data_IF_018261241305
#
_entry.id   IF_018261241305
#
_cell.length_a   1.000
_cell.length_b   1.000
_cell.length_c   1.000
_cell.angle_alpha   90.00
_cell.angle_beta   90.00
_cell.angle_gamma   90.00
#
_symmetry.space_group_name_H-M   'P 1'
#
loop_
_entity.id
_entity.type
_entity.pdbx_description
1 polymer ?
#
# COMPACT_ATOMS: atom_id res chain seq x y z
N UNK A 1 7.82 -10.08 13.25
CA UNK A 1 6.22 -10.92 13.24
C UNK A 1 5.90 -11.02 11.96
N UNK A 2 5.39 -12.66 11.75
CA UNK A 2 4.93 -13.02 10.48
C UNK A 2 3.28 -13.48 10.47
N UNK A 3 2.45 -12.80 10.00
CA UNK A 3 1.34 -12.58 10.01
C UNK A 3 0.47 -12.83 11.97
N UNK A 4 1.12 -12.04 12.75
CA UNK A 4 0.94 -11.98 13.95
C UNK A 4 -0.66 -12.64 14.66
N UNK A 5 -1.62 -11.57 13.74
CA UNK A 5 -2.73 -11.23 13.81
C UNK A 5 -3.82 -11.45 12.79
N UNK A 6 -3.63 -12.32 11.97
CA UNK A 6 -4.70 -13.10 10.58
C UNK A 6 -5.59 -14.29 11.31
N UNK A 7 -5.55 -15.08 12.17
CA UNK A 7 -5.97 -15.89 12.92
C UNK A 7 -6.96 -15.36 13.94
N UNK A 8 -7.01 -14.37 14.12
CA UNK A 8 -7.87 -13.51 15.49
C UNK A 8 -9.22 -12.90 14.83
N UNK A 9 -10.20 -12.90 15.58
CA UNK A 9 -11.22 -11.82 15.17
C UNK A 9 -10.70 -9.86 15.30
N UNK A 10 -11.57 -9.34 14.52
CA UNK A 10 -10.79 -7.90 14.29
C UNK A 10 -10.84 -7.34 15.87
N UNK A 11 -11.51 -7.46 16.85
CA UNK A 11 -11.94 -7.27 17.63
C UNK A 11 -10.52 -7.53 19.06
N UNK A 12 -9.93 -8.58 18.85
CA UNK A 12 -8.64 -9.36 19.19
C UNK A 12 -7.33 -9.06 18.61
N UNK A 13 -7.38 -8.41 17.60
CA UNK A 13 -6.44 -7.92 16.68
C UNK A 13 -6.59 -6.57 17.28
N UNK A 14 -7.50 -5.95 17.39
CA UNK A 14 -7.32 -4.17 17.78
C UNK A 14 -6.33 -4.65 19.35
N UNK A 15 -7.21 -4.98 20.31
CA UNK A 15 -6.53 -5.39 21.46
C UNK A 15 -4.72 -6.02 21.39
N UNK A 16 -4.41 -6.75 20.74
CA UNK A 16 -2.87 -6.81 20.07
C UNK A 16 -2.27 -6.17 19.99
N UNK A 17 -2.82 -5.41 18.91
CA UNK A 17 -1.91 -4.24 18.07
C UNK A 17 -1.65 -2.93 19.15
N UNK A 18 -2.77 -2.36 19.86
CA UNK A 18 -2.80 -1.79 21.04
C UNK A 18 -2.00 -2.05 22.14
N UNK A 19 -1.72 -3.24 22.62
CA UNK A 19 -0.26 -4.09 23.45
C UNK A 19 1.00 -3.75 22.81
N UNK A 20 0.41 -4.06 21.55
CA UNK A 20 2.00 -3.94 20.85
C UNK A 20 2.75 -2.41 20.90
N UNK A 21 1.86 -1.52 20.44
CA UNK A 21 2.24 -0.23 20.56
C UNK A 21 2.59 0.38 21.85
N UNK A 22 1.94 0.43 23.20
CA UNK A 22 2.39 0.84 24.12
C UNK A 22 3.45 -0.10 24.70
N UNK A 23 3.71 -1.40 24.26
CA UNK A 23 4.98 -1.66 24.40
C UNK A 23 6.25 -1.52 23.70
N UNK A 24 6.06 -0.63 22.87
CA UNK A 24 6.63 -0.14 21.64
C UNK A 24 6.98 0.85 21.93
N UNK A 25 5.92 1.95 22.81
CA UNK A 25 6.51 3.30 23.03
C UNK A 25 7.24 3.22 25.06
N UNK A 26 6.80 2.14 25.02
CA UNK A 26 7.80 1.75 26.84
C UNK A 26 8.83 1.20 27.15
N UNK A 27 9.12 0.57 26.06
CA UNK A 27 10.29 0.10 25.63
C UNK A 27 11.57 0.51 24.81
N UNK A 28 10.73 1.12 23.83
CA UNK A 28 11.54 2.56 22.18
C UNK A 28 11.78 0.67 21.40
N UNK A 29 10.67 0.35 20.83
CA UNK A 29 11.22 -1.06 20.13
C UNK A 29 11.18 -0.95 18.63
N UNK A 30 12.04 -1.18 18.24
CA UNK A 30 11.09 -1.35 16.82
C UNK A 30 10.88 -2.67 16.14
N UNK A 31 9.41 -2.61 15.85
CA UNK A 31 9.17 -4.01 14.80
C UNK A 31 9.04 -3.58 13.25
N UNK A 32 8.89 -5.29 12.92
CA UNK A 32 8.72 -4.88 11.43
C UNK A 32 7.57 -6.50 11.27
N UNK A 33 6.66 -5.91 11.06
CA UNK A 33 5.61 -6.44 10.22
C UNK A 33 5.25 -6.88 8.74
N UNK A 34 4.34 -8.19 9.01
CA UNK A 34 4.29 -8.86 7.42
C UNK A 34 2.35 -9.41 7.70
N UNK A 35 2.25 -8.57 6.89
CA UNK A 35 0.77 -8.58 6.94
C UNK A 35 0.35 -8.51 5.32
N UNK A 36 -0.95 -9.28 5.49
CA UNK A 36 -1.84 -8.98 3.83
C UNK A 36 -2.94 -8.41 3.89
N UNK A 37 -3.25 -7.77 4.98
CA UNK A 37 -4.70 -6.82 5.50
C UNK A 37 -3.48 -5.48 5.02
N UNK A 38 -3.90 -4.88 4.11
CA UNK A 38 -3.75 -3.06 4.45
C UNK A 38 -4.25 -2.45 5.43
N UNK A 39 -5.58 -2.83 5.72
CA UNK A 39 -6.20 -2.43 6.61
C UNK A 39 -5.43 -1.96 8.05
N UNK A 40 -4.82 -2.73 8.43
CA UNK A 40 -4.19 -2.94 9.29
C UNK A 40 -2.91 -2.71 9.52
N UNK A 41 -2.11 -2.73 8.34
CA UNK A 41 -0.94 -1.70 7.92
C UNK A 41 -0.88 -0.37 8.23
N UNK A 42 -2.19 -0.14 7.63
CA UNK A 42 -2.18 1.71 7.72
C UNK A 42 -1.93 1.92 8.92
N UNK A 43 -2.72 1.98 10.02
CA UNK A 43 -2.67 2.24 11.66
C UNK A 43 -1.24 1.72 12.31
N UNK A 44 -0.97 0.82 12.22
CA UNK A 44 0.51 0.19 12.89
C UNK A 44 1.81 0.88 12.60
N UNK A 45 1.84 1.07 11.17
CA UNK A 45 3.06 1.40 10.32
C UNK A 45 3.25 2.64 10.22
N UNK A 46 4.71 2.86 10.85
CA UNK A 46 5.18 4.34 10.15
C UNK A 46 5.62 4.31 8.98
N UNK A 47 5.95 3.00 8.59
CA UNK A 47 6.55 3.18 6.73
C UNK A 47 5.90 1.41 6.63
N UNK A 48 5.74 1.48 4.87
CA UNK A 48 5.13 0.20 4.53
C UNK A 48 6.06 0.10 3.04
N UNK A 49 6.60 -1.12 3.33
CA UNK A 49 7.09 -1.93 2.15
C UNK A 49 6.24 -2.53 1.13
N UNK A 50 6.00 -2.86 -0.41
CA UNK A 50 4.65 -3.51 -0.50
C UNK A 50 5.70 -5.01 -1.18
N UNK A 51 6.08 -5.89 -1.28
CA UNK A 51 6.61 -6.46 -2.10
C UNK A 51 5.18 -7.87 -3.37
N UNK A 52 5.71 -7.65 -4.16
CA UNK A 52 5.55 -8.50 -5.03
C UNK A 52 6.72 -9.79 -5.75
N UNK A 53 6.11 -11.13 -5.76
CA UNK A 53 6.90 -12.26 -5.87
C UNK A 53 8.50 -12.06 -5.13
N UNK A 54 8.86 -11.68 -4.17
CA UNK A 54 10.48 -11.24 -3.52
C UNK A 54 10.70 -10.55 -3.62
N UNK A 55 10.19 -9.31 -4.29
CA UNK A 55 11.09 -7.97 -4.69
C UNK A 55 9.80 -7.21 -3.93
N UNK A 56 10.71 -5.98 -3.21
CA UNK A 56 9.76 -4.79 -2.56
C UNK A 56 9.97 -3.90 -4.13
N UNK A 57 8.34 -3.75 -4.35
CA UNK A 57 7.94 -2.98 -5.67
C UNK A 57 8.15 -1.64 -5.10
N UNK A 58 7.37 -0.87 -4.21
CA UNK A 58 7.38 0.14 -3.47
C UNK A 58 7.19 0.46 -1.83
N UNK A 59 7.99 1.41 -1.74
CA UNK A 59 8.09 2.00 -0.07
C UNK A 59 8.06 3.13 -0.04
N UNK A 60 7.10 3.49 1.25
CA UNK A 60 6.96 5.54 1.42
C UNK A 60 6.35 5.11 2.59
N UNK A 61 5.60 6.40 3.47
CA UNK A 61 4.99 6.33 4.43
C UNK A 61 3.70 6.01 4.32
N UNK A 62 3.00 5.97 5.15
CA UNK A 62 0.97 5.64 4.96
C UNK A 62 0.88 6.42 3.56
N UNK A 63 1.07 7.76 3.86
CA UNK A 63 0.18 8.49 3.34
C UNK A 63 1.01 8.41 1.86
N UNK A 64 1.96 8.52 1.71
CA UNK A 64 2.84 7.85 0.38
C UNK A 64 1.94 6.64 -0.65
N UNK A 65 2.35 5.41 0.43
CA UNK A 65 1.61 4.28 -0.09
C UNK A 65 0.21 4.18 -0.28
N UNK A 66 -0.63 4.78 0.72
CA UNK A 66 -2.09 4.58 0.61
C UNK A 66 -3.03 5.49 -0.27
N UNK A 67 -2.44 6.78 -0.35
CA UNK A 67 -2.59 7.90 -0.94
C UNK A 67 -2.21 8.46 -2.19
N UNK A 68 -1.26 8.55 -2.53
CA UNK A 68 -0.21 8.64 -3.46
C UNK A 68 0.24 7.61 -4.58
N UNK A 69 -0.15 6.00 -4.38
CA UNK A 69 0.61 5.08 -5.04
C UNK A 69 0.80 5.09 -6.33
N UNK A 70 1.97 4.58 -6.53
CA UNK A 70 3.00 5.09 -7.97
C UNK A 70 3.17 4.25 -8.59
N UNK A 71 3.00 2.48 -8.25
CA UNK A 71 3.19 1.01 -8.71
C UNK A 71 1.83 0.71 -9.13
N UNK A 72 1.80 0.11 -10.42
CA UNK A 72 0.59 -0.39 -10.77
C UNK A 72 0.11 -1.53 -9.93
N UNK A 73 1.36 -2.52 -9.03
CA UNK A 73 0.75 -3.49 -8.35
C UNK A 73 0.50 -2.79 -6.96
N UNK A 74 0.60 -2.26 -6.26
CA UNK A 74 0.07 -1.21 -5.05
C UNK A 74 -1.08 -0.86 -5.38
N UNK A 75 -1.62 0.18 -6.81
CA UNK A 75 -2.99 0.48 -7.12
C UNK A 75 -3.66 -0.65 -7.15
N UNK A 76 -3.60 -1.85 -7.48
CA UNK A 76 -3.96 -2.57 -7.65
C UNK A 76 -4.56 -2.94 -6.52
N UNK A 77 -3.95 -3.55 -5.67
CA UNK A 77 -3.97 -3.92 -4.01
C UNK A 77 -5.08 -3.37 -3.54
N UNK A 78 -4.60 -2.14 -3.11
CA UNK A 78 -5.30 -0.54 -2.60
C UNK A 78 -6.59 -0.50 -3.35
N UNK A 79 -7.17 -0.74 -4.87
CA UNK A 79 -8.64 -0.69 -5.50
C UNK A 79 -9.15 -1.92 -4.91
N UNK A 80 -8.46 -2.90 -3.96
CA UNK A 80 -9.48 -3.81 -3.89
C UNK A 80 -9.71 -3.67 -1.85
N UNK A 81 -8.83 -3.28 -1.16
CA UNK A 81 -9.22 -2.92 -0.07
C UNK A 81 -10.21 -2.36 0.31
N UNK A 82 -11.74 -3.57 0.87
CA UNK A 82 -12.69 -3.07 1.14
C UNK A 82 -13.31 -1.85 2.40
N UNK A 83 -14.22 -0.91 1.49
CA UNK A 83 -14.60 0.21 1.83
C UNK A 83 -16.05 0.12 2.88
N UNK A 84 -16.38 0.73 4.11
CA UNK A 84 -17.45 0.53 4.88
C UNK A 84 -18.14 1.38 4.13
N UNK A 85 -18.28 2.17 3.64
CA UNK A 85 -18.92 3.36 3.15
C UNK A 85 -19.91 2.91 1.94
N UNK A 86 -20.99 2.77 1.99
CA UNK A 86 -21.77 1.68 0.51
C UNK A 86 -21.42 3.17 -0.57
N UNK A 87 -21.44 4.40 -0.24
CA UNK A 87 -21.75 5.79 -1.42
C UNK A 87 -20.30 5.46 -2.36
N UNK A 88 -19.13 5.85 -1.31
CA UNK A 88 -17.85 6.03 -1.61
C UNK A 88 -17.37 4.44 -2.43
N UNK A 89 -18.09 2.90 -1.70
CA UNK A 89 -17.63 1.76 -2.81
C UNK A 89 -18.03 1.97 -4.07
N UNK A 90 -19.17 2.36 -4.17
CA UNK A 90 -20.01 2.55 -5.43
C UNK A 90 -18.94 3.49 -6.26
N UNK A 91 -18.47 4.69 -5.76
CA UNK A 91 -17.58 5.60 -6.35
C UNK A 91 -16.24 4.80 -6.85
N UNK A 92 -16.19 4.10 -6.21
CA UNK A 92 -14.98 3.40 -6.53
C UNK A 92 -14.04 2.60 -7.68
N UNK A 93 -13.21 2.99 -8.17
CA UNK A 93 -12.93 2.10 -9.78
C UNK A 93 -11.95 1.06 -9.33
N UNK A 94 -12.30 -0.02 -9.54
CA UNK A 94 -11.90 -1.28 -8.93
C UNK A 94 -10.78 -1.77 -10.20
N UNK A 95 -9.68 -2.42 -9.92
CA UNK A 95 -8.71 -2.39 -10.88
C UNK A 95 -8.57 -4.23 -11.23
N UNK A 96 -8.79 -4.74 -12.27
CA UNK A 96 -9.20 -6.20 -11.94
C UNK A 96 -7.76 -6.46 -12.84
N UNK A 97 -6.87 -7.36 -12.33
CA UNK A 97 -5.39 -7.91 -12.64
C UNK A 97 -6.14 -9.11 -13.46
N UNK A 98 -5.53 -9.08 -14.73
CA UNK A 98 -5.56 -10.32 -15.58
C UNK A 98 -4.64 -11.46 -15.75
N UNK A 99 -4.60 -12.87 -15.76
CA UNK A 99 -3.63 -13.65 -15.52
C UNK A 99 -3.58 -14.00 -14.08
N UNK A 100 -2.84 -15.27 -14.02
CA UNK A 100 -2.40 -15.97 -12.84
C UNK A 100 -1.01 -15.22 -12.02
N UNK A 101 -0.99 -15.11 -10.68
CA UNK A 101 0.45 -15.16 -9.78
C UNK A 101 1.37 -16.16 -10.67
N UNK A 102 2.58 -15.33 -11.24
CA UNK A 102 3.52 -16.39 -12.11
C UNK A 102 4.31 -17.39 -10.59
N UNK A 103 4.07 -18.83 -10.97
CA UNK A 103 5.12 -19.67 -9.88
C UNK A 103 6.54 -18.90 -9.45
N UNK A 104 6.69 -19.00 -8.21
CA UNK A 104 7.50 -18.63 -7.85
C UNK A 104 8.93 -19.70 -8.20
N UNK A 105 8.79 -20.74 -9.04
CA UNK A 105 10.41 -21.32 -9.70
C UNK A 105 9.83 -21.08 -10.97
N UNK A 106 9.06 -20.38 -11.92
CA UNK A 106 9.40 -19.52 -13.05
C UNK A 106 8.89 -18.43 -13.03
N UNK A 107 10.14 -17.32 -12.22
CA UNK A 107 9.70 -15.90 -12.26
C UNK A 107 10.10 -15.03 -13.61
N UNK A 108 9.24 -14.34 -14.04
CA UNK A 108 8.92 -13.44 -15.19
C UNK A 108 10.83 -12.58 -15.37
N UNK A 109 11.48 -12.61 -16.26
CA UNK A 109 12.40 -11.60 -16.50
C UNK A 109 12.22 -10.26 -16.03
N UNK A 110 13.08 -8.92 -16.19
CA UNK A 110 12.69 -7.88 -15.68
C UNK A 110 11.92 -7.77 -15.15
N UNK A 111 10.70 -7.24 -15.10
CA UNK A 111 10.02 -6.49 -14.34
C UNK A 111 9.01 -7.78 -13.76
N UNK A 112 9.08 -8.05 -12.80
CA UNK A 112 8.27 -9.18 -11.59
C UNK A 112 6.76 -9.26 -12.15
N UNK A 113 6.20 -8.27 -12.34
CA UNK A 113 4.75 -7.75 -12.19
C UNK A 113 3.80 -7.76 -13.67
N UNK A 114 5.16 -7.75 -14.70
CA UNK A 114 4.87 -7.40 -16.11
C UNK A 114 3.73 -8.26 -16.92
N UNK A 115 3.80 -9.26 -16.29
CA UNK A 115 2.57 -10.20 -16.59
C UNK A 115 1.15 -10.22 -16.46
N UNK A 116 1.11 -9.40 -15.81
CA UNK A 116 -0.39 -8.66 -14.80
C UNK A 116 -0.40 -7.18 -14.75
N UNK A 117 0.51 -6.76 -15.26
CA UNK A 117 0.25 -5.24 -15.62
C UNK A 117 0.13 -4.47 -16.66
N UNK A 118 -1.16 -3.53 -16.27
CA UNK A 118 -1.81 -2.95 -17.24
C UNK A 118 -1.42 -2.14 -18.05
N UNK A 119 0.01 -1.85 -17.59
CA UNK A 119 1.41 -0.85 -18.21
C UNK A 119 1.94 -1.72 -18.83
N UNK A 120 1.84 -3.10 -18.63
CA UNK A 120 3.34 -3.63 -19.07
C UNK A 120 3.55 -3.22 -20.64
N UNK A 121 4.62 -2.60 -21.21
CA UNK A 121 5.45 -2.86 -22.28
C UNK A 121 6.59 -3.39 -23.30
N UNK A 122 7.55 -3.39 -23.63
CA UNK A 122 8.23 -4.62 -24.46
C UNK A 122 9.32 -4.53 -23.32
N UNK A 123 9.98 -3.44 -22.54
CA UNK A 123 10.98 -2.58 -22.10
C UNK A 123 10.79 -3.75 -20.66
N UNK A 124 9.07 -3.77 -20.30
CA UNK A 124 9.09 -4.11 -18.89
C UNK A 124 9.60 -5.90 -18.93
N UNK A 125 9.69 -6.43 -20.33
CA UNK A 125 10.61 -7.73 -20.31
C UNK A 125 11.76 -7.89 -20.56
N UNK A 126 12.27 -7.34 -20.50
CA UNK A 126 14.49 -6.86 -20.78
C UNK A 126 14.70 -6.35 -19.51
N UNK A 127 14.21 -4.97 -18.93
CA UNK A 127 14.76 -4.36 -17.82
C UNK A 127 13.93 -4.63 -16.44
N UNK A 128 15.12 -4.73 -15.23
CA UNK A 128 14.76 -4.88 -13.88
C UNK A 128 14.38 -3.42 -13.33
N UNK A 129 13.18 -2.97 -13.09
CA UNK A 129 12.97 -1.57 -12.44
C UNK A 129 14.02 -1.63 -10.97
N UNK A 130 14.56 -0.72 -10.53
CA UNK A 130 15.59 -0.20 -9.82
C UNK A 130 14.36 0.33 -8.57
N UNK A 131 14.31 -0.24 -7.17
CA UNK A 131 13.65 0.58 -6.26
C UNK A 131 14.28 2.20 -5.91
N UNK A 132 13.77 2.81 -6.74
CA UNK A 132 14.30 4.33 -6.67
C UNK A 132 13.17 5.06 -6.57
N UNK A 133 13.49 6.86 -6.24
CA UNK A 133 12.25 7.59 -6.67
C UNK A 133 12.53 7.78 -8.09
N UNK A 134 11.35 7.73 -8.58
CA UNK A 134 11.49 7.82 -10.50
C UNK A 134 11.74 8.96 -10.91
N UNK A 135 12.91 9.28 -11.41
CA UNK A 135 12.99 10.29 -12.13
C UNK A 135 12.24 11.39 -12.28
N UNK A 136 10.90 11.02 -13.00
CA UNK A 136 9.71 12.33 -12.94
C UNK A 136 9.49 12.66 -11.59
N UNK A 137 9.50 12.47 -10.57
CA UNK A 137 8.80 12.95 -9.19
C UNK A 137 9.85 13.41 -8.49
N UNK A 138 11.69 13.06 -8.89
CA UNK A 138 12.74 13.56 -7.92
C UNK A 138 12.61 15.21 -8.05
N UNK A 139 12.28 15.94 -9.13
CA UNK A 139 11.78 17.17 -9.70
C UNK A 139 10.94 17.86 -8.47
N UNK A 140 9.77 17.10 -8.37
CA UNK A 140 8.49 17.52 -8.63
C UNK A 140 8.18 17.09 -6.47
N UNK A 141 9.34 17.04 -5.95
CA UNK A 141 8.84 16.55 -4.62
C UNK A 141 7.58 16.01 -4.21
N UNK A 142 7.22 16.05 -2.58
CA UNK A 142 5.81 15.91 -1.86
C UNK A 142 6.01 14.34 -2.40
N UNK A 143 4.61 13.61 -1.76
CA UNK A 143 4.38 12.51 -1.27
C UNK A 143 4.74 11.38 -2.58
N UNK A 144 4.25 12.19 -3.62
CA UNK A 144 4.74 10.74 -4.94
C UNK A 144 5.96 10.70 -5.32
N UNK A 145 7.00 11.54 -4.44
CA UNK A 145 8.25 11.60 -4.56
C UNK A 145 8.96 10.30 -3.66
N UNK A 146 8.15 8.68 -4.01
CA UNK A 146 9.12 8.02 -2.97
C UNK A 146 9.73 6.49 -3.65
N UNK A 147 10.09 5.61 -3.18
CA UNK A 147 10.69 4.40 -3.69
C UNK A 147 9.83 3.80 -4.66
N UNK A 148 9.99 3.73 -5.62
CA UNK A 148 8.99 2.66 -6.91
C UNK A 148 9.70 2.05 -8.05
N UNK A 149 9.64 1.23 -7.80
CA UNK A 149 10.42 -0.47 -8.75
C UNK A 149 9.53 -0.13 -9.78
N UNK A 150 8.99 0.90 -10.89
CA UNK A 150 8.54 1.03 -12.13
C UNK A 150 9.18 1.67 -13.07
N UNK A 151 9.48 0.80 -14.22
CA UNK A 151 9.55 1.96 -15.18
C UNK A 151 8.91 3.24 -15.81
N UNK A 152 7.22 3.00 -15.54
CA UNK A 152 6.23 3.64 -16.18
C UNK A 152 5.26 3.61 -14.76
N UNK A 153 5.95 4.14 -13.18
CA UNK A 153 5.89 4.85 -12.63
C UNK A 153 4.30 5.54 -12.50
N UNK A 154 3.48 5.77 -12.04
CA UNK A 154 2.46 7.01 -12.03
C UNK A 154 1.48 7.22 -11.21
N UNK A 155 1.47 8.07 -10.72
CA UNK A 155 0.44 8.52 -9.89
C UNK A 155 -1.15 7.88 -9.69
N UNK A 156 -1.90 7.30 -9.35
CA UNK A 156 -3.07 7.21 -9.54
C UNK A 156 -3.96 7.19 -7.83
N UNK A 157 -4.55 7.85 -8.03
CA UNK A 157 -5.35 8.05 -6.15
C UNK A 157 -6.25 6.70 -6.73
N UNK A 158 -6.80 6.00 -6.18
CA UNK A 158 -7.30 4.78 -5.72
C UNK A 158 -8.33 4.30 -4.45
N UNK A 159 -7.78 4.94 -3.43
CA UNK A 159 -8.44 5.44 -2.60
C UNK A 159 -9.06 6.85 -2.32
N UNK A 160 -10.59 6.64 -2.53
CA UNK A 160 -11.78 8.54 -2.14
C UNK A 160 -10.40 8.55 -1.19
N UNK A 161 -9.95 9.70 -1.43
CA UNK A 161 -9.44 10.41 0.03
C UNK A 161 -10.28 10.97 1.22
N UNK A 162 -10.09 10.38 2.52
CA UNK A 162 -10.48 10.59 3.89
C UNK A 162 -10.46 12.09 4.22
N UNK A 163 -11.38 13.17 3.32
CA UNK A 163 -11.15 14.67 3.96
C UNK A 163 -12.56 15.28 3.55
N UNK A 164 -13.77 15.21 4.51
CA UNK A 164 -14.67 16.00 4.68
C UNK A 164 -15.37 15.27 6.15
N UNK A 165 -14.43 15.37 7.54
CA UNK A 165 -15.05 15.74 8.61
C UNK A 165 -14.45 16.23 9.91
N UNK A 166 -13.99 17.42 9.85
CA UNK A 166 -13.63 18.69 10.42
C UNK A 166 -14.67 19.68 10.12
N UNK A 167 -15.92 19.21 10.98
CA UNK A 167 -17.50 20.05 11.35
C UNK A 167 -17.76 20.20 12.50
N UNK A 168 -17.21 20.80 13.52
CA UNK A 168 -17.75 21.99 14.45
C UNK A 168 -18.14 21.33 15.84
N UNK A 169 -17.10 21.56 17.01
CA UNK A 169 -17.06 22.09 17.72
C UNK A 169 -18.31 23.08 18.08
N UNK A 170 -19.41 22.57 18.82
CA UNK A 170 -20.68 23.17 19.02
C UNK A 170 -20.96 23.11 20.89
N UNK A 171 -19.80 24.02 21.30
CA UNK A 171 -20.04 23.83 22.86
C UNK A 171 -21.60 25.40 22.56
N UNK A 172 -22.65 24.50 23.99
CA UNK A 172 -23.60 25.70 23.75
C UNK A 172 -24.33 25.38 25.02
N UNK A 173 -23.91 26.27 26.48
CA UNK A 173 -25.05 26.14 27.77
C UNK A 173 -26.41 25.97 27.68
N UNK A 174 -26.84 25.25 27.88
CA UNK A 174 -28.35 25.00 28.18
C UNK A 174 -28.91 24.38 29.03
#
# INVERSE_FOLDING_TARGET
ADEPVSALDVSVQAQVINLLERLQAEFGLSYVFIAHDLSIVRHISDRVAVMYLGRIVETGTDAEIYEHPTHPYTQALLSAVPVPDPEARARRERIILTGDVPSPTAIPSGCRFRTRCWKAEERCAREVPELAVPEKFRAAGGPVAHPSACLFAAERRVVPGAMEEHGGHGNGPG
#
